data_IF_575654182549
#
_entry.id   IF_575654182549
#
_cell.length_a   1.000
_cell.length_b   1.000
_cell.length_c   1.000
_cell.angle_alpha   90.00
_cell.angle_beta   90.00
_cell.angle_gamma   90.00
#
_symmetry.space_group_name_H-M   'P 1'
#
loop_
_entity.id
_entity.type
_entity.pdbx_description
1 polymer ?
#
# COMPACT_ATOMS: atom_id res chain seq x y z
N UNK A 1 -11.74 -52.79 30.71
CA UNK A 1 -12.51 -52.56 29.70
C UNK A 1 -13.59 -51.19 29.81
N UNK A 2 -13.48 -50.75 31.38
CA UNK A 2 -14.37 -49.82 31.30
C UNK A 2 -13.79 -48.20 30.53
N UNK A 3 -12.37 -48.00 31.22
CA UNK A 3 -11.69 -46.27 31.05
C UNK A 3 -11.77 -46.38 29.33
N UNK A 4 -12.01 -47.19 29.09
CA UNK A 4 -11.53 -47.09 27.04
C UNK A 4 -12.93 -46.35 26.09
N UNK A 5 -14.02 -46.67 27.34
CA UNK A 5 -15.08 -46.43 26.42
C UNK A 5 -15.48 -44.92 27.47
N UNK A 6 -14.98 -44.60 28.42
CA UNK A 6 -15.36 -43.33 28.64
C UNK A 6 -14.17 -42.11 27.49
N UNK A 7 -13.48 -42.14 27.44
CA UNK A 7 -12.49 -41.44 26.08
C UNK A 7 -12.99 -41.67 25.00
N UNK A 8 -13.79 -42.22 24.78
CA UNK A 8 -14.51 -42.27 23.09
C UNK A 8 -15.58 -41.43 23.22
N UNK A 9 -16.32 -41.43 24.44
CA UNK A 9 -17.48 -40.41 24.23
C UNK A 9 -16.86 -39.14 24.87
N UNK A 10 -16.10 -38.95 24.85
CA UNK A 10 -15.87 -37.30 25.43
C UNK A 10 -14.99 -37.12 24.19
N UNK A 11 -14.80 -37.63 23.00
CA UNK A 11 -14.08 -37.22 21.70
C UNK A 11 -15.31 -36.95 20.71
N UNK A 12 -16.20 -37.93 20.90
CA UNK A 12 -17.24 -37.76 20.26
C UNK A 12 -18.29 -36.27 20.65
N UNK A 13 -17.96 -35.70 21.80
CA UNK A 13 -19.01 -34.60 22.52
C UNK A 13 -18.69 -33.73 21.77
N UNK A 14 -17.06 -33.64 21.76
CA UNK A 14 -16.50 -32.09 21.26
C UNK A 14 -16.72 -32.11 19.19
N UNK A 15 -17.09 -32.94 18.89
CA UNK A 15 -17.22 -33.02 17.31
C UNK A 15 -18.64 -32.45 16.88
N UNK A 16 -19.45 -32.97 17.93
CA UNK A 16 -20.98 -32.07 17.61
C UNK A 16 -21.22 -30.67 17.71
N UNK A 17 -20.01 -29.85 18.46
CA UNK A 17 -19.88 -28.88 18.45
C UNK A 17 -19.87 -27.39 16.98
N UNK A 18 -19.17 -28.34 16.54
CA UNK A 18 -19.04 -27.96 14.69
C UNK A 18 -19.90 -28.24 13.59
N UNK A 19 -20.96 -28.97 14.22
CA UNK A 19 -21.68 -29.42 13.23
C UNK A 19 -23.42 -28.36 13.30
N UNK A 20 -23.01 -27.42 13.71
CA UNK A 20 -24.35 -25.80 13.44
C UNK A 20 -23.59 -25.28 12.37
N UNK A 21 -23.05 -25.51 11.62
CA UNK A 21 -22.50 -24.76 10.68
C UNK A 21 -23.01 -25.22 9.38
N UNK A 22 -24.22 -25.30 8.94
CA UNK A 22 -24.92 -24.92 7.55
C UNK A 22 -24.73 -23.84 6.84
N UNK A 23 -24.63 -23.79 6.03
CA UNK A 23 -24.47 -22.70 4.37
C UNK A 23 -24.76 -21.29 5.02
N UNK A 24 -23.39 -20.53 4.85
CA UNK A 24 -23.39 -19.25 5.80
C UNK A 24 -22.19 -20.02 7.32
N UNK A 25 -20.87 -20.70 6.95
CA UNK A 25 -20.20 -20.75 8.22
C UNK A 25 -19.77 -19.71 8.72
N UNK A 26 -19.55 -19.32 10.24
CA UNK A 26 -18.69 -18.52 10.89
C UNK A 26 -17.26 -18.62 9.62
N UNK A 27 -16.86 -18.96 9.33
CA UNK A 27 -15.57 -18.87 8.38
C UNK A 27 -15.48 -18.29 7.55
N UNK A 28 -16.49 -18.49 6.76
CA UNK A 28 -17.03 -17.13 5.66
C UNK A 28 -17.16 -15.76 5.90
N UNK A 29 -17.96 -15.87 7.22
CA UNK A 29 -18.39 -14.06 7.81
C UNK A 29 -16.52 -13.89 8.21
N UNK A 30 -15.99 -14.13 9.03
CA UNK A 30 -14.70 -14.15 9.37
C UNK A 30 -13.70 -13.65 8.20
N UNK A 31 -13.82 -14.30 7.05
CA UNK A 31 -13.30 -14.11 5.90
C UNK A 31 -13.71 -12.63 5.36
N UNK A 32 -14.90 -12.85 5.40
CA UNK A 32 -15.32 -11.10 4.74
C UNK A 32 -15.55 -9.64 5.78
N UNK A 33 -15.35 -10.12 6.79
CA UNK A 33 -15.00 -9.22 7.85
C UNK A 33 -13.34 -8.64 7.56
N UNK A 34 -12.69 -9.89 7.19
CA UNK A 34 -11.34 -9.48 7.10
C UNK A 34 -10.94 -9.24 5.63
N UNK A 35 -11.35 -9.26 4.99
CA UNK A 35 -11.69 -8.52 3.32
C UNK A 35 -11.36 -6.68 3.80
N UNK A 36 -12.97 -6.54 4.47
CA UNK A 36 -13.39 -5.33 4.46
C UNK A 36 -12.40 -4.69 5.65
N UNK A 37 -11.59 -4.95 6.42
CA UNK A 37 -10.38 -4.34 7.53
C UNK A 37 -9.49 -3.74 6.69
N UNK A 38 -8.72 -5.01 5.63
CA UNK A 38 -8.06 -4.63 4.72
C UNK A 38 -8.27 -3.75 3.75
N UNK A 39 -8.98 -3.89 3.08
CA UNK A 39 -9.29 -2.61 2.10
C UNK A 39 -9.49 -1.56 2.75
N UNK A 40 -10.08 -1.69 3.49
CA UNK A 40 -10.21 0.30 4.76
C UNK A 40 -9.18 0.77 5.61
N UNK A 41 -8.10 -0.32 5.93
CA UNK A 41 -6.42 -0.06 5.92
C UNK A 41 -5.69 0.48 4.38
N UNK A 42 -5.65 -0.36 3.35
CA UNK A 42 -5.37 -0.11 2.23
C UNK A 42 -5.77 1.68 1.91
N UNK A 43 -7.01 1.76 2.12
CA UNK A 43 -7.31 3.08 1.52
C UNK A 43 -7.09 4.07 2.90
N UNK A 44 -7.07 3.83 3.90
CA UNK A 44 -6.31 4.86 4.88
C UNK A 44 -5.08 5.40 4.39
N UNK A 45 -4.29 4.07 4.51
CA UNK A 45 -2.97 3.98 4.23
C UNK A 45 -2.86 5.14 2.60
N UNK A 46 -3.42 4.68 2.08
CA UNK A 46 -3.52 4.61 0.33
C UNK A 46 -3.77 7.02 0.83
N UNK A 47 -4.59 7.46 1.37
CA UNK A 47 -4.95 8.75 1.95
C UNK A 47 -3.97 9.09 2.21
N UNK A 48 -3.09 9.14 3.16
CA UNK A 48 -1.93 9.12 3.65
C UNK A 48 -0.76 9.56 3.22
N UNK A 49 -0.15 8.46 2.36
CA UNK A 49 0.79 8.29 1.06
C UNK A 49 0.12 10.29 0.06
N UNK A 50 -1.01 9.99 -0.39
CA UNK A 50 -1.20 11.20 -1.23
C UNK A 50 -1.25 12.17 -0.59
N UNK A 51 -1.51 12.37 0.83
CA UNK A 51 -1.44 13.39 1.26
C UNK A 51 -0.17 14.17 1.56
N UNK A 52 0.66 13.07 2.03
CA UNK A 52 1.78 13.14 1.77
C UNK A 52 3.02 13.72 0.42
N UNK A 53 2.35 13.07 -0.20
CA UNK A 53 2.40 13.50 -1.86
C UNK A 53 2.42 14.67 -2.42
N UNK A 54 0.73 14.97 -1.62
CA UNK A 54 0.28 16.82 -2.01
C UNK A 54 1.36 17.86 -1.21
N UNK A 55 1.84 17.55 -0.44
CA UNK A 55 2.92 18.12 0.74
C UNK A 55 4.04 18.30 0.05
N UNK A 56 4.69 17.32 -0.21
CA UNK A 56 5.86 17.13 -1.09
C UNK A 56 5.58 17.75 -2.16
N UNK A 57 4.59 17.71 -3.39
CA UNK A 57 4.46 18.51 -4.55
C UNK A 57 4.44 20.10 -4.02
N UNK A 58 3.59 20.13 -3.01
CA UNK A 58 3.96 21.91 -2.64
C UNK A 58 5.51 22.42 -2.34
N UNK A 59 5.89 21.78 -1.52
CA UNK A 59 7.25 22.15 -1.11
C UNK A 59 8.37 22.17 -2.56
N UNK A 60 7.82 21.27 -3.29
CA UNK A 60 9.06 21.22 -4.85
C UNK A 60 8.46 22.52 -5.34
N UNK A 61 7.30 22.89 -5.35
CA UNK A 61 6.41 24.16 -6.11
C UNK A 61 7.17 25.50 -5.70
N UNK A 62 7.38 25.69 -4.15
CA UNK A 62 7.83 26.34 -3.53
C UNK A 62 9.32 26.60 -3.73
N UNK A 63 9.93 25.67 -3.46
CA UNK A 63 11.53 25.89 -3.69
C UNK A 63 11.35 26.17 -5.75
N UNK A 64 10.95 26.03 -6.58
CA UNK A 64 10.95 25.89 -7.87
C UNK A 64 10.44 27.48 -7.60
N UNK A 65 9.69 28.35 -7.25
CA UNK A 65 9.40 29.80 -7.09
C UNK A 65 10.54 30.58 -6.90
N UNK A 66 10.99 30.01 -5.42
CA UNK A 66 11.86 30.99 -4.86
C UNK A 66 13.13 31.01 -5.84
N UNK A 67 13.41 29.69 -6.72
CA UNK A 67 14.82 30.03 -7.94
C UNK A 67 14.38 30.74 -9.04
N UNK A 68 13.00 30.65 -9.46
CA UNK A 68 12.30 31.32 -10.77
C UNK A 68 12.84 32.67 -10.06
N UNK A 69 12.22 33.27 -8.88
CA UNK A 69 12.48 34.06 -8.05
C UNK A 69 13.58 34.91 -8.16
N UNK A 70 14.44 35.02 -7.86
CA UNK A 70 16.03 34.73 -7.81
C UNK A 70 16.68 35.16 -9.24
N UNK A 71 16.05 34.03 -9.89
CA UNK A 71 16.33 34.43 -11.10
C UNK A 71 16.03 35.91 -12.31
N UNK A 72 14.70 35.90 -11.14
CA UNK A 72 14.54 37.00 -12.23
C UNK A 72 14.86 38.89 -11.58
N UNK A 73 15.37 38.38 -10.14
CA UNK A 73 16.05 39.08 -10.05
C UNK A 73 17.78 39.81 -10.02
N UNK A 74 18.27 38.41 -10.58
CA UNK A 74 19.50 38.81 -11.18
C UNK A 74 19.44 38.95 -12.55
N UNK A 75 18.22 38.72 -13.26
CA UNK A 75 17.96 39.35 -14.66
C UNK A 75 18.08 41.06 -14.40
N UNK A 76 17.34 41.35 -13.49
CA UNK A 76 17.17 42.76 -13.19
C UNK A 76 18.41 43.68 -12.52
N UNK A 77 19.11 42.71 -11.55
CA UNK A 77 20.77 43.18 -11.40
C UNK A 77 21.64 43.53 -12.82
N UNK A 78 21.38 42.92 -13.92
CA UNK A 78 22.59 42.33 -14.52
C UNK A 78 22.07 43.55 -15.70
N UNK A 79 21.04 44.04 -16.00
CA UNK A 79 20.66 45.43 -16.68
C UNK A 79 21.44 46.45 -16.33
N UNK A 80 21.98 46.88 -15.26
CA UNK A 80 22.52 48.26 -14.51
C UNK A 80 23.79 47.45 -13.77
N UNK A 81 24.13 46.90 -14.13
CA UNK A 81 25.35 45.90 -13.31
C UNK A 81 26.90 46.19 -14.81
N UNK A 82 27.78 46.42 -13.66
CA UNK A 82 29.14 46.77 -14.87
C UNK A 82 29.29 45.17 -15.72
N UNK A 83 30.44 45.82 -16.45
CA UNK A 83 30.72 43.77 -17.37
C UNK A 83 31.15 43.12 -16.46
N UNK A 84 31.77 43.29 -15.72
CA UNK A 84 32.38 42.25 -14.82
C UNK A 84 31.54 41.58 -14.23
N UNK A 85 30.82 42.50 -13.42
CA UNK A 85 29.51 42.07 -12.36
C UNK A 85 28.50 41.10 -12.95
N UNK A 86 27.99 41.46 -14.43
CA UNK A 86 27.38 40.94 -15.20
C UNK A 86 27.70 39.47 -15.50
N UNK A 87 29.49 39.29 -15.64
CA UNK A 87 29.58 37.99 -15.84
C UNK A 87 29.82 37.24 -14.65
N UNK A 88 29.62 37.38 -13.38
CA UNK A 88 29.29 36.68 -12.23
C UNK A 88 27.80 37.03 -12.40
N UNK A 89 26.94 37.25 -12.44
CA UNK A 89 25.26 37.49 -12.19
C UNK A 89 25.40 36.33 -13.14
N UNK A 90 25.68 36.66 -14.91
CA UNK A 90 25.36 34.96 -15.66
C UNK A 90 25.88 33.82 -14.74
N UNK A 91 26.85 33.97 -14.57
CA UNK A 91 27.31 32.30 -13.89
C UNK A 91 26.26 31.88 -12.65
N UNK A 92 25.74 32.86 -11.75
CA UNK A 92 24.77 32.47 -10.63
C UNK A 92 23.85 32.17 -11.54
N UNK A 93 23.12 32.48 -12.30
CA UNK A 93 21.94 32.34 -13.71
C UNK A 93 21.97 30.94 -13.99
N UNK A 94 22.73 30.92 -14.56
CA UNK A 94 23.27 29.49 -15.42
C UNK A 94 23.10 28.43 -14.30
N UNK A 95 23.53 28.82 -12.84
CA UNK A 95 23.91 27.41 -11.91
C UNK A 95 22.31 27.51 -11.10
N UNK A 96 21.20 28.19 -11.07
CA UNK A 96 20.30 28.41 -10.68
C UNK A 96 19.26 27.53 -11.55
N UNK A 97 19.68 27.70 -13.02
CA UNK A 97 18.86 27.25 -14.10
C UNK A 97 19.09 25.96 -13.78
N UNK A 98 20.40 25.28 -14.15
CA UNK A 98 21.18 23.96 -13.89
C UNK A 98 20.47 23.08 -12.64
N UNK A 99 20.37 23.79 -11.48
CA UNK A 99 19.66 23.38 -10.53
C UNK A 99 17.93 23.06 -10.31
N UNK A 100 17.44 24.06 -11.15
CA UNK A 100 15.80 24.10 -11.62
C UNK A 100 15.30 23.01 -12.38
N UNK A 101 16.54 22.52 -13.53
CA UNK A 101 16.01 21.60 -14.09
C UNK A 101 16.17 20.46 -13.09
N UNK A 102 17.51 20.00 -12.16
CA UNK A 102 17.69 19.00 -11.70
C UNK A 102 16.49 18.53 -10.94
N UNK A 103 16.09 19.60 -9.93
CA UNK A 103 15.18 19.61 -8.96
C UNK A 103 13.54 19.33 -10.15
N UNK A 104 13.48 19.59 -11.03
CA UNK A 104 12.30 19.15 -11.63
C UNK A 104 12.54 17.75 -12.24
N UNK A 105 13.30 17.12 -12.56
CA UNK A 105 13.64 16.06 -12.95
C UNK A 105 13.87 15.08 -11.87
N UNK A 106 14.33 15.76 -10.30
CA UNK A 106 14.30 15.07 -9.01
C UNK A 106 12.80 14.49 -9.15
N UNK A 107 11.74 15.64 -8.92
CA UNK A 107 10.62 16.16 -8.71
C UNK A 107 9.82 14.60 -9.59
N UNK A 108 9.81 14.41 -11.05
CA UNK A 108 9.48 13.68 -11.93
C UNK A 108 9.41 12.08 -11.44
N UNK A 109 10.81 11.95 -10.74
CA UNK A 109 11.44 10.84 -10.78
C UNK A 109 10.74 10.53 -10.03
N UNK A 110 10.85 10.84 -8.28
CA UNK A 110 9.87 10.84 -6.77
C UNK A 110 8.29 10.68 -7.32
N UNK A 111 7.69 11.33 -8.14
CA UNK A 111 6.15 10.98 -8.17
C UNK A 111 6.36 9.60 -9.05
N UNK A 112 6.99 9.13 -10.31
CA UNK A 112 7.03 7.82 -10.65
C UNK A 112 7.15 6.83 -10.28
N UNK A 113 8.25 6.39 -9.06
CA UNK A 113 8.72 6.02 -8.06
C UNK A 113 7.64 5.95 -7.42
N UNK A 114 7.16 6.43 -6.60
CA UNK A 114 6.20 6.74 -5.58
C UNK A 114 4.83 5.83 -5.98
N UNK A 115 4.24 6.28 -7.21
CA UNK A 115 3.00 6.06 -7.94
C UNK A 115 3.15 4.61 -8.60
N UNK A 116 4.32 3.70 -9.00
CA UNK A 116 4.96 2.52 -9.09
C UNK A 116 4.82 1.62 -8.14
N UNK A 117 5.20 2.34 -6.71
CA UNK A 117 5.29 1.47 -5.68
C UNK A 117 4.29 1.30 -5.23
N UNK A 118 3.48 2.56 -5.07
CA UNK A 118 2.06 2.49 -4.47
C UNK A 118 1.32 1.40 -5.27
N UNK A 119 1.20 1.11 -6.50
CA UNK A 119 0.77 0.33 -7.40
C UNK A 119 1.45 -1.17 -7.21
N UNK A 120 2.29 -1.38 -7.26
CA UNK A 120 2.80 -2.82 -6.60
C UNK A 120 2.65 -3.28 -5.47
N UNK A 121 2.69 -2.22 -4.09
CA UNK A 121 1.85 -2.70 -2.80
C UNK A 121 0.69 -2.56 -3.23
N UNK A 122 0.00 -2.22 -3.69
CA UNK A 122 -1.75 -2.88 -4.12
C UNK A 122 -1.72 -4.21 -4.67
N UNK A 123 -0.95 -4.43 -5.87
CA UNK A 123 -0.80 -5.71 -6.46
C UNK A 123 -0.85 -7.08 -5.27
N UNK A 124 0.60 -6.31 -4.67
CA UNK A 124 1.15 -8.16 -4.00
C UNK A 124 0.01 -7.76 -2.56
N UNK A 125 -0.05 -7.52 -1.85
CA UNK A 125 -1.81 -7.38 -0.78
C UNK A 125 -2.59 -7.96 -1.52
N UNK A 126 -3.05 -7.79 -2.83
CA UNK A 126 -4.13 -8.48 -3.30
C UNK A 126 -3.92 -9.77 -3.51
N UNK A 127 -2.39 -10.17 -4.41
CA UNK A 127 -2.24 -11.54 -4.86
C UNK A 127 -2.25 -12.44 -3.28
N UNK A 128 -1.37 -12.08 -2.39
CA UNK A 128 -1.71 -12.72 -1.16
C UNK A 128 -2.34 -12.99 -0.68
N UNK A 129 -3.65 -11.78 -0.61
CA UNK A 129 -5.25 -12.09 -0.38
C UNK A 129 -5.59 -13.65 -0.56
N UNK A 130 -5.66 -13.20 -2.28
CA UNK A 130 -6.25 -14.29 -2.97
C UNK A 130 -5.71 -15.83 -2.78
N UNK A 131 -4.33 -16.03 -2.64
CA UNK A 131 -3.92 -16.83 -2.57
C UNK A 131 -4.03 -17.59 -0.91
N UNK A 132 -3.83 -16.49 0.31
CA UNK A 132 -4.21 -17.09 1.17
C UNK A 132 -5.73 -17.62 1.58
N UNK A 133 -7.27 -16.57 0.67
CA UNK A 133 -8.29 -17.17 0.67
C UNK A 133 -8.28 -18.63 -0.12
N UNK A 134 -7.81 -19.22 -0.98
CA UNK A 134 -7.55 -20.22 -2.20
C UNK A 134 -7.11 -21.28 -1.12
N UNK A 135 -5.91 -21.06 -0.37
CA UNK A 135 -5.39 -22.02 0.36
C UNK A 135 -6.62 -22.67 1.23
N UNK A 136 -6.72 -21.13 1.77
CA UNK A 136 -7.95 -21.55 3.47
C UNK A 136 -9.12 -22.86 2.81
N UNK A 137 -9.66 -22.22 1.91
CA UNK A 137 -10.79 -22.52 0.70
C UNK A 137 -10.03 -24.54 0.92
N UNK A 138 -9.41 -24.46 0.02
CA UNK A 138 -8.57 -25.82 -0.18
C UNK A 138 -8.32 -26.70 1.28
N UNK A 139 -7.71 -26.55 2.46
CA UNK A 139 -7.53 -26.60 3.76
C UNK A 139 -8.99 -27.55 4.00
N UNK A 140 -9.75 -25.87 3.99
CA UNK A 140 -11.37 -25.98 4.60
C UNK A 140 -12.04 -27.99 4.06
N UNK A 141 -11.92 -27.83 2.80
CA UNK A 141 -12.12 -29.09 1.93
C UNK A 141 -11.56 -30.34 2.53
N UNK A 142 -10.20 -29.92 2.72
CA UNK A 142 -9.52 -31.39 2.26
C UNK A 142 -9.84 -31.94 4.53
N UNK A 143 -10.16 -30.79 5.13
CA UNK A 143 -10.49 -31.21 6.98
C UNK A 143 -11.75 -31.88 6.60
N UNK A 144 -12.96 -31.15 5.95
CA UNK A 144 -14.17 -31.37 5.23
C UNK A 144 -14.34 -33.28 5.03
N UNK A 145 -13.54 -33.10 3.94
CA UNK A 145 -13.23 -34.92 3.39
C UNK A 145 -12.99 -35.73 4.53
N UNK A 146 -12.15 -35.01 5.25
CA UNK A 146 -11.32 -36.25 5.94
C UNK A 146 -12.13 -36.62 7.17
N UNK A 147 -12.79 -35.83 7.87
CA UNK A 147 -13.78 -35.93 8.64
C UNK A 147 -15.50 -36.37 8.50
N UNK A 148 -15.51 -36.53 7.28
CA UNK A 148 -16.76 -36.37 6.45
C UNK A 148 -16.56 -37.69 5.20
N UNK A 149 -15.90 -38.34 5.18
CA UNK A 149 -15.61 -39.40 4.19
C UNK A 149 -17.34 -40.08 3.02
N UNK A 150 -17.89 -40.08 3.28
CA UNK A 150 -19.22 -40.69 3.21
C UNK A 150 -20.53 -39.99 2.46
N UNK A 151 -20.30 -38.25 3.43
CA UNK A 151 -21.35 -37.23 2.79
C UNK A 151 -22.71 -37.67 3.37
N UNK A 152 -22.56 -38.28 4.55
CA UNK A 152 -24.21 -39.19 5.11
C UNK A 152 -24.30 -38.13 6.31
N UNK A 153 -23.77 -37.05 6.58
CA UNK A 153 -24.10 -36.30 7.53
C UNK A 153 -24.65 -35.25 7.23
N UNK A 154 -26.50 -35.32 7.05
CA UNK A 154 -27.15 -34.17 6.91
C UNK A 154 -27.81 -33.73 8.32
#
# INVERSE_FOLDING_TARGET
MKIRILTLTLLFAIAGAFYSCAENSDADRATDEMVNETQNAMSEMGAEIKDESNELDREFREARMNIDARMEAIEAEMETASDDAKEELKKEWEELESYSNDLDDRMNRVGDNMESGWKNFKGDVKKGWKDFTNESKQFLKDVERATDPEGDLD
#
